data_IF_939152986739
#
_entry.id   IF_939152986739
#
_cell.length_a   1.000
_cell.length_b   1.000
_cell.length_c   1.000
_cell.angle_alpha   90.00
_cell.angle_beta   90.00
_cell.angle_gamma   90.00
#
_symmetry.space_group_name_H-M   'P 1'
#
loop_
_entity.id
_entity.type
_entity.pdbx_description
1 polymer ?
#
# COMPACT_ATOMS: atom_id res chain seq x y z
N UNK A 1 -7.70 -21.80 -13.38
CA UNK A 1 -8.04 -20.73 -12.33
C UNK A 1 -6.78 -20.24 -11.98
N UNK A 2 -6.30 -19.16 -12.49
CA UNK A 2 -5.09 -18.11 -12.04
C UNK A 2 -5.14 -17.32 -10.75
N UNK A 3 -5.16 -17.49 -9.74
CA UNK A 3 -5.21 -16.79 -8.61
C UNK A 3 -4.18 -16.73 -7.60
N UNK A 4 -2.59 -16.23 -8.47
CA UNK A 4 -1.30 -16.43 -8.29
C UNK A 4 -0.95 -15.38 -8.19
N UNK A 5 -1.68 -13.81 -8.13
CA UNK A 5 -1.20 -12.67 -8.03
C UNK A 5 -1.97 -12.16 -6.33
N UNK A 6 -3.46 -12.58 -6.82
CA UNK A 6 -4.07 -12.26 -5.22
C UNK A 6 -3.46 -12.65 -3.69
N UNK A 7 -3.05 -14.27 -3.87
CA UNK A 7 -2.16 -14.42 -2.84
C UNK A 7 -0.74 -13.99 -2.47
N UNK A 8 -0.38 -13.35 -3.58
CA UNK A 8 1.52 -12.74 -3.31
C UNK A 8 0.95 -11.73 -2.51
N UNK A 9 -0.13 -10.54 -3.08
CA UNK A 9 -0.28 -9.42 -2.71
C UNK A 9 -0.90 -9.40 -1.42
N UNK A 10 -1.95 -10.31 -1.29
CA UNK A 10 -2.15 -10.14 0.51
C UNK A 10 -1.57 -10.91 1.36
N UNK A 11 -0.22 -12.20 1.02
CA UNK A 11 0.74 -12.19 1.68
C UNK A 11 1.68 -11.32 1.98
N UNK A 12 2.01 -10.07 1.50
CA UNK A 12 2.74 -9.07 1.49
C UNK A 12 1.66 -7.77 2.64
N UNK A 13 0.90 -7.93 2.37
CA UNK A 13 -0.32 -7.16 2.88
C UNK A 13 -0.83 -7.28 4.17
N UNK A 14 -1.21 -9.10 4.64
CA UNK A 14 -1.20 -9.39 5.94
C UNK A 14 0.25 -8.99 7.09
N UNK A 15 0.98 -9.06 6.85
CA UNK A 15 2.10 -8.49 8.03
C UNK A 15 2.27 -7.43 7.92
N UNK A 16 1.53 -6.40 6.89
CA UNK A 16 1.62 -4.52 6.86
C UNK A 16 0.55 -4.25 7.90
N UNK A 17 -0.69 -4.68 7.39
CA UNK A 17 -2.24 -4.56 7.98
C UNK A 17 -1.95 -4.59 9.40
N UNK A 18 -1.19 -6.74 9.60
CA UNK A 18 -1.38 -6.66 11.10
C UNK A 18 -0.57 -5.78 12.17
N UNK A 19 0.88 -5.13 11.68
CA UNK A 19 1.80 -4.42 11.80
C UNK A 19 1.48 -3.19 12.11
N UNK A 20 0.33 -2.06 11.04
CA UNK A 20 -0.50 -1.35 11.45
C UNK A 20 -1.42 -1.26 12.33
N UNK A 21 -2.16 -2.67 12.55
CA UNK A 21 -2.75 -2.64 13.60
C UNK A 21 -2.50 -2.39 14.71
N UNK A 22 -1.46 -3.12 14.86
CA UNK A 22 -0.39 -3.04 16.26
C UNK A 22 -0.25 -1.37 16.58
N UNK A 23 0.02 -0.73 15.65
CA UNK A 23 0.46 1.03 15.36
C UNK A 23 -0.69 1.65 15.76
N UNK A 24 -2.01 1.15 15.47
CA UNK A 24 -3.04 2.11 16.16
C UNK A 24 -3.26 1.46 17.28
N UNK A 25 -3.24 0.40 18.03
CA UNK A 25 -3.31 0.19 19.68
C UNK A 25 -2.20 0.87 20.06
N UNK A 26 -0.59 0.53 19.75
CA UNK A 26 0.01 1.64 20.31
C UNK A 26 -0.08 3.29 20.23
N UNK A 27 -1.03 3.54 19.10
CA UNK A 27 -1.18 5.15 19.51
C UNK A 27 -1.98 5.50 20.68
N UNK A 28 -3.43 4.38 21.13
CA UNK A 28 -4.09 4.64 22.22
C UNK A 28 -3.34 4.14 23.20
N UNK A 29 -2.52 3.33 23.14
CA UNK A 29 -2.10 2.94 24.45
C UNK A 29 -0.84 4.21 24.50
N UNK A 30 -0.12 4.96 23.82
CA UNK A 30 0.96 6.14 23.85
C UNK A 30 0.16 7.40 24.27
N UNK A 31 -1.33 7.34 24.16
CA UNK A 31 -2.13 8.57 25.03
C UNK A 31 -2.16 8.70 26.54
N UNK A 32 -1.54 7.34 26.75
CA UNK A 32 -0.94 6.87 28.55
C UNK A 32 -0.24 7.63 28.63
N UNK A 33 1.09 8.21 27.31
CA UNK A 33 2.11 8.75 27.63
C UNK A 33 3.91 7.89 27.19
N UNK A 34 3.03 6.74 26.47
CA UNK A 34 4.73 5.62 25.90
C UNK A 34 5.13 6.33 24.61
N UNK A 35 6.50 5.96 24.71
CA UNK A 35 7.08 6.85 23.60
C UNK A 35 6.57 5.78 22.31
N UNK A 36 6.29 5.93 20.95
CA UNK A 36 6.51 5.20 19.68
C UNK A 36 7.59 4.28 19.45
N UNK A 37 7.85 3.16 19.37
CA UNK A 37 8.87 2.85 19.11
C UNK A 37 9.45 3.00 17.53
N UNK A 38 10.67 2.68 16.97
CA UNK A 38 11.57 3.02 15.87
C UNK A 38 10.99 2.26 15.09
N UNK A 39 10.16 3.45 14.13
CA UNK A 39 9.58 2.69 13.09
C UNK A 39 10.32 2.80 11.23
N UNK A 40 11.52 3.00 11.40
CA UNK A 40 12.13 3.18 10.41
C UNK A 40 12.55 1.71 9.43
N UNK A 41 12.72 1.19 10.29
CA UNK A 41 13.14 -0.21 9.56
C UNK A 41 11.54 -0.97 8.92
N UNK A 42 10.40 -1.24 9.36
CA UNK A 42 9.41 -2.02 8.58
C UNK A 42 8.67 -0.59 7.42
N UNK A 43 8.92 0.64 7.83
CA UNK A 43 8.62 1.83 6.78
C UNK A 43 9.28 1.72 5.63
N UNK A 44 11.08 1.95 5.54
CA UNK A 44 11.50 1.13 4.82
C UNK A 44 11.71 -0.01 4.33
N UNK A 45 10.93 -0.68 4.64
CA UNK A 45 10.41 -2.58 3.94
C UNK A 45 9.43 -1.96 3.05
N UNK A 46 8.58 -1.54 3.86
CA UNK A 46 7.22 -0.84 2.85
C UNK A 46 7.07 0.07 1.64
N UNK A 47 8.46 1.24 1.75
CA UNK A 47 9.06 1.67 0.98
C UNK A 47 9.38 1.07 -0.34
N UNK A 48 10.05 0.24 -0.15
CA UNK A 48 10.74 -0.80 -0.89
C UNK A 48 10.01 -1.81 -1.69
N UNK A 49 8.84 -2.14 -1.22
CA UNK A 49 7.79 -2.93 -1.45
C UNK A 49 6.65 -2.71 -2.49
N UNK A 50 6.63 -1.28 -1.83
CA UNK A 50 5.82 -0.51 -2.73
C UNK A 50 6.49 0.63 -4.17
N UNK A 51 7.88 0.73 -4.19
CA UNK A 51 8.58 0.85 -5.54
C UNK A 51 8.53 -0.13 -5.98
N UNK A 52 8.93 -1.36 -6.01
CA UNK A 52 8.61 -2.57 -7.01
C UNK A 52 7.24 -2.63 -7.31
N UNK A 53 6.40 -2.61 -6.54
CA UNK A 53 5.21 -3.04 -6.78
C UNK A 53 4.74 -2.11 -8.20
N UNK A 54 5.09 -0.57 -7.61
CA UNK A 54 4.50 0.50 -9.03
C UNK A 54 5.70 0.34 -10.23
N UNK A 55 6.91 -0.27 -10.57
CA UNK A 55 7.53 -0.50 -10.95
C UNK A 55 7.03 -1.45 -11.95
N UNK A 56 6.73 -3.04 -11.23
CA UNK A 56 5.90 -3.72 -12.00
C UNK A 56 4.42 -3.31 -12.41
N UNK A 57 4.18 -2.50 -12.19
CA UNK A 57 2.84 -1.95 -12.27
C UNK A 57 2.91 -1.78 -13.72
N UNK A 58 3.63 -0.57 -13.51
CA UNK A 58 4.45 0.43 -14.93
C UNK A 58 4.71 -0.24 -16.22
N UNK A 59 5.46 -1.49 -15.64
CA UNK A 59 5.91 -1.99 -16.72
C UNK A 59 4.37 -3.27 -17.50
N UNK A 60 3.24 -3.08 -16.42
CA UNK A 60 2.38 -4.11 -16.64
C UNK A 60 1.46 -3.37 -17.67
N UNK A 61 1.29 -2.12 -17.45
CA UNK A 61 0.34 -1.21 -17.86
C UNK A 61 1.27 -0.98 -19.66
N UNK A 62 2.72 -0.60 -19.35
CA UNK A 62 3.42 -0.50 -21.18
C UNK A 62 2.97 -1.92 -21.79
N UNK A 63 3.05 -2.78 -21.36
CA UNK A 63 3.39 -4.28 -22.03
C UNK A 63 1.84 -4.46 -22.07
N UNK A 64 0.75 -4.39 -21.53
CA UNK A 64 -0.52 -4.60 -21.88
C UNK A 64 -1.43 -3.66 -22.87
N UNK A 65 -2.19 -4.41 -23.28
CA UNK A 65 -3.25 -3.55 -24.69
C UNK A 65 -4.23 -3.16 -24.13
N UNK A 66 -4.34 -3.11 -23.00
CA UNK A 66 -6.02 -2.78 -22.33
C UNK A 66 -6.08 -1.47 -21.83
N UNK A 67 -6.67 -0.28 -22.77
CA UNK A 67 -6.53 1.06 -22.30
C UNK A 67 -7.33 1.24 -21.14
N UNK A 68 -7.90 0.70 -20.25
CA UNK A 68 -8.82 0.88 -19.50
C UNK A 68 -7.74 0.67 -18.25
N UNK A 69 -6.94 -0.25 -18.23
CA UNK A 69 -6.08 -0.77 -17.51
C UNK A 69 -4.83 0.18 -17.75
N UNK A 70 -4.57 0.81 -18.49
CA UNK A 70 -3.77 1.74 -18.59
C UNK A 70 -4.58 3.34 -18.20
N UNK A 71 -5.46 3.71 -17.92
CA UNK A 71 -5.87 4.66 -17.57
C UNK A 71 -6.05 4.47 -15.83
N UNK A 72 -6.71 3.36 -15.68
CA UNK A 72 -6.83 3.34 -13.71
C UNK A 72 -5.85 2.80 -13.04
N UNK A 73 -4.57 2.08 -13.38
CA UNK A 73 -3.77 1.84 -12.91
C UNK A 73 -3.12 2.85 -12.26
N UNK A 74 -2.62 3.52 -13.46
CA UNK A 74 -1.72 5.26 -13.11
C UNK A 74 -2.23 5.52 -11.45
N UNK A 75 -3.60 5.53 -11.63
CA UNK A 75 -4.22 6.56 -10.13
C UNK A 75 -4.00 5.72 -9.07
N UNK A 76 -3.80 4.18 -8.97
CA UNK A 76 -3.93 3.55 -8.02
C UNK A 76 -2.75 3.22 -7.40
N UNK A 77 -1.50 3.36 -8.38
CA UNK A 77 0.27 3.17 -8.23
C UNK A 77 0.44 4.61 -7.64
N UNK A 78 -0.36 6.03 -7.80
CA UNK A 78 0.17 7.00 -7.80
C UNK A 78 0.01 7.01 -6.02
N UNK A 79 -1.54 6.33 -5.80
CA UNK A 79 -2.11 6.16 -4.33
C UNK A 79 -1.23 5.76 -3.59
N UNK A 80 -0.60 4.42 -3.89
CA UNK A 80 -0.22 3.56 -3.10
C UNK A 80 1.76 4.35 -2.66
N UNK A 81 2.38 4.92 -3.99
CA UNK A 81 3.65 5.99 -3.81
C UNK A 81 3.05 6.92 -2.46
N UNK A 82 2.31 7.74 -2.85
CA UNK A 82 2.00 8.53 -2.09
C UNK A 82 1.51 8.68 -0.77
N UNK A 83 1.18 7.41 -0.63
CA UNK A 83 1.03 6.49 0.77
C UNK A 83 2.41 6.25 1.32
N UNK A 84 3.37 5.62 0.81
CA UNK A 84 4.81 5.18 1.07
C UNK A 84 5.70 6.92 1.61
N UNK A 85 5.62 7.89 0.66
CA UNK A 85 6.09 9.07 0.85
C UNK A 85 5.32 9.42 2.72
N UNK A 86 4.10 9.44 3.04
CA UNK A 86 3.21 9.69 4.07
C UNK A 86 3.67 8.98 5.07
N UNK A 87 4.05 7.47 4.84
CA UNK A 87 4.91 6.84 5.85
C UNK A 87 6.01 7.24 5.97
N UNK A 88 6.76 7.38 5.48
CA UNK A 88 8.28 7.86 5.43
C UNK A 88 8.18 9.18 6.63
N UNK A 89 7.92 10.19 5.67
CA UNK A 89 7.63 11.78 6.52
C UNK A 89 7.53 11.41 8.13
N UNK A 90 6.11 9.86 8.55
CA UNK A 90 5.62 10.36 9.46
C UNK A 90 6.95 9.41 10.19
N UNK A 91 7.47 8.71 9.85
CA UNK A 91 8.73 7.73 10.60
C UNK A 91 10.39 8.66 10.36
N UNK A 92 9.84 10.00 9.94
CA UNK A 92 10.94 10.90 10.02
C UNK A 92 10.49 11.53 11.15
N UNK A 93 9.70 12.04 11.28
CA UNK A 93 9.02 12.72 12.68
C UNK A 93 8.96 11.80 13.90
N UNK A 94 8.38 10.69 13.77
CA UNK A 94 8.58 10.23 15.30
C UNK A 94 9.59 9.78 15.52
N UNK A 95 10.80 9.83 14.47
CA UNK A 95 12.12 9.39 14.90
C UNK A 95 12.65 11.07 15.47
N UNK A 96 12.45 11.82 15.60
CA UNK A 96 12.94 13.17 16.10
C UNK A 96 11.98 13.26 17.46
N UNK A 97 10.73 13.27 17.32
CA UNK A 97 9.73 13.32 18.38
C UNK A 97 8.57 12.09 18.26
N UNK A 98 8.83 11.29 19.00
CA UNK A 98 8.17 10.09 19.59
C UNK A 98 6.93 10.03 20.18
N UNK A 99 6.66 11.18 20.17
CA UNK A 99 5.16 12.02 20.87
C UNK A 99 4.23 12.65 19.97
N UNK A 100 4.62 12.83 18.36
CA UNK A 100 4.27 13.86 17.59
C UNK A 100 2.79 13.41 17.34
N UNK A 101 1.66 13.74 17.51
CA UNK A 101 0.75 13.40 17.29
C UNK A 101 0.51 13.39 15.72
N UNK A 102 0.95 14.78 15.14
CA UNK A 102 0.79 15.10 13.35
C UNK A 102 1.52 13.72 12.81
N UNK A 103 2.82 13.34 13.41
CA UNK A 103 3.55 12.21 12.86
C UNK A 103 2.30 10.93 12.72
N UNK A 104 1.64 10.51 14.12
CA UNK A 104 0.51 9.39 14.11
C UNK A 104 0.01 9.75 12.95
N UNK A 105 -0.87 10.58 12.74
CA UNK A 105 -1.68 10.86 11.72
C UNK A 105 -1.19 10.59 10.38
N UNK A 106 -0.12 11.04 10.05
CA UNK A 106 0.49 10.76 9.08
C UNK A 106 0.58 9.40 8.55
N UNK A 107 0.88 8.48 9.85
CA UNK A 107 1.05 7.08 9.53
C UNK A 107 0.02 6.67 9.13
N UNK A 108 -0.87 6.68 10.07
CA UNK A 108 -2.89 6.56 9.80
C UNK A 108 -3.15 6.65 7.89
N UNK A 109 -2.89 7.81 7.27
CA UNK A 109 -3.35 8.21 6.42
C UNK A 109 -2.37 7.56 5.46
N UNK A 110 -1.23 7.28 5.76
CA UNK A 110 -0.35 6.21 4.48
C UNK A 110 0.05 5.31 4.87
N UNK A 111 -0.92 4.53 5.88
CA UNK A 111 -1.39 3.00 6.06
C UNK A 111 -2.72 2.58 5.28
N UNK A 112 -3.34 3.54 5.02
CA UNK A 112 -4.91 3.22 4.64
C UNK A 112 -5.14 3.67 2.93
N UNK A 113 -3.83 4.55 2.59
CA UNK A 113 -3.74 4.61 1.68
C UNK A 113 -3.38 3.93 0.34
N UNK A 114 -2.15 2.99 1.32
CA UNK A 114 -1.33 1.46 1.03
C UNK A 114 -2.41 0.38 0.84
N UNK A 115 -3.33 0.44 1.88
CA UNK A 115 -4.51 -0.35 1.71
C UNK A 115 -5.74 0.05 0.63
N UNK A 116 -6.01 0.83 0.50
CA UNK A 116 -6.97 1.27 -0.83
C UNK A 116 -5.58 1.46 -2.04
N UNK A 117 -4.94 1.79 -2.46
CA UNK A 117 -4.58 1.79 -3.50
C UNK A 117 -4.34 0.20 -3.75
N UNK A 118 -3.63 -0.59 -3.13
CA UNK A 118 -3.53 -1.73 -2.93
C UNK A 118 -4.76 -2.31 -4.38
N UNK A 119 -5.81 -2.50 -3.06
CA UNK A 119 -6.99 -2.61 -3.06
C UNK A 119 -7.75 -2.03 -4.98
N UNK A 120 -7.56 -1.47 -5.02
CA UNK A 120 -7.74 -0.80 -6.02
C UNK A 120 -6.93 -1.35 -7.56
N UNK A 121 -5.84 -1.43 -7.00
CA UNK A 121 -4.53 -2.28 -7.99
C UNK A 121 -5.39 -3.76 -8.21
N UNK A 122 -5.70 -4.28 -7.31
CA UNK A 122 -6.26 -5.74 -7.27
C UNK A 122 -7.25 -5.71 -7.76
N UNK A 123 -8.58 -4.74 -8.05
CA UNK A 123 -9.56 -4.35 -8.58
C UNK A 123 -9.72 -4.42 -9.89
N UNK A 124 -8.69 -3.33 -10.34
CA UNK A 124 -8.32 -3.45 -11.67
C UNK A 124 -7.97 -4.14 -12.33
N UNK A 125 -6.97 -5.31 -11.76
CA UNK A 125 -6.47 -6.50 -12.72
C UNK A 125 -7.43 -7.53 -12.54
N UNK A 126 -8.19 -7.86 -11.53
CA UNK A 126 -9.53 -8.54 -11.68
C UNK A 126 -10.61 -8.46 -12.79
N UNK A 127 -10.61 -7.13 -12.87
CA UNK A 127 -11.47 -6.73 -14.04
C UNK A 127 -10.70 -6.77 -15.36
N UNK A 128 -9.44 -6.59 -15.61
CA UNK A 128 -8.97 -6.54 -16.82
C UNK A 128 -8.99 -8.53 -17.15
N UNK A 129 -8.84 -8.90 -16.22
CA UNK A 129 -8.81 -10.74 -16.45
C UNK A 129 -10.37 -11.20 -16.73
N UNK A 130 -11.58 -10.43 -16.26
CA UNK A 130 -13.19 -10.94 -16.38
C UNK A 130 -13.30 -10.33 -17.54
N UNK A 131 -12.45 -9.15 -18.12
CA UNK A 131 -13.10 -8.64 -19.43
C UNK A 131 -12.21 -9.80 -20.55
N UNK A 132 -11.21 -9.88 -20.47
CA UNK A 132 -10.31 -10.66 -21.08
C UNK A 132 -10.66 -11.88 -21.27
N UNK A 133 -11.75 -12.56 -20.48
CA UNK A 133 -12.81 -14.06 -20.26
C UNK A 133 -13.72 -13.49 -21.36
N UNK A 134 -14.33 -12.67 -20.82
CA UNK A 134 -15.96 -12.50 -21.61
C UNK A 134 -15.76 -12.34 -23.02
N UNK A 135 -14.53 -12.48 -24.12
CA UNK A 135 -14.04 -12.04 -25.27
C UNK A 135 -13.89 -13.55 -25.36
N UNK A 136 -13.64 -14.76 -24.85
CA UNK A 136 -13.61 -16.15 -25.14
C UNK A 136 -14.67 -16.84 -25.48
N UNK A 137 -15.86 -16.42 -25.17
CA UNK A 137 -17.58 -16.85 -24.99
C UNK A 137 -18.31 -16.83 -26.58
N UNK A 138 -17.50 -15.96 -27.63
CA UNK A 138 -18.64 -15.92 -28.44
C UNK A 138 -18.23 -16.78 -29.63
#
# INVERSE_FOLDING_TARGET
MPVFHTKTIESILEPVAQQVSRLVILHEEAEDGNAMPDLSRPVQAVSLAVTNLVRVGRETIHNSDDDILKQDMPSALARVENASQLLEEASGMLRVDPFSGPARKKLIEGSRGILQGTSSLLLCFDESESRGRSFIQI
#
